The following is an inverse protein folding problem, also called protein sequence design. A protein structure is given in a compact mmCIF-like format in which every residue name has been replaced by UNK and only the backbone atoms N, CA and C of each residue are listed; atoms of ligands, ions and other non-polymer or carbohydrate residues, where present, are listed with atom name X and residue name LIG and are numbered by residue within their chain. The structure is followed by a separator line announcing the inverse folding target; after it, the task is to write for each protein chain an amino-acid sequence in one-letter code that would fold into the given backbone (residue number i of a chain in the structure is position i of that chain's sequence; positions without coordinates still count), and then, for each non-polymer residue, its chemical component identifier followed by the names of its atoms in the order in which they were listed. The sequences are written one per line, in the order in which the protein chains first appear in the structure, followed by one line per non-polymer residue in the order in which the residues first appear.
data_IF_180762256456
#
_entry.id   IF_180762256456
#
_cell.length_a   1.000
_cell.length_b   1.000
_cell.length_c   1.000
_cell.angle_alpha   90.00
_cell.angle_beta   90.00
_cell.angle_gamma   90.00
#
_symmetry.space_group_name_H-M   'P 1'
#
loop_
_entity.id
_entity.type
_entity.pdbx_description
1 polymer ?
#
# COMPACT_ATOMS: atom_id res chain seq x y z
N UNK A 1 52.24 -6.53 1.57
CA UNK A 1 51.18 -5.88 2.09
C UNK A 1 50.07 -5.80 0.90
N UNK A 2 48.59 -5.98 1.59
CA UNK A 2 47.53 -6.20 1.24
C UNK A 2 46.79 -4.85 1.41
N UNK A 3 46.88 -4.19 0.26
CA UNK A 3 45.76 -3.02 -0.01
C UNK A 3 44.28 -3.53 0.32
N UNK A 4 43.32 -3.65 1.48
CA UNK A 4 42.72 -3.39 1.42
C UNK A 4 41.58 -2.20 1.41
N UNK A 5 41.48 -2.35 -0.19
CA UNK A 5 40.72 -1.35 -1.01
C UNK A 5 39.17 -0.78 0.01
N UNK A 6 39.25 -0.13 0.79
CA UNK A 6 37.23 0.43 1.47
C UNK A 6 36.90 1.03 0.05
N UNK A 7 36.20 0.36 -0.53
CA UNK A 7 35.17 0.71 -1.43
C UNK A 7 34.41 1.32 -1.06
N UNK A 8 34.44 2.90 -1.20
CA UNK A 8 33.15 3.48 -0.79
C UNK A 8 32.17 3.18 -1.81
N UNK A 9 30.93 2.38 -1.31
CA UNK A 9 29.46 2.27 -1.79
C UNK A 9 29.26 3.53 -2.44
N UNK A 10 29.71 3.71 -3.43
CA UNK A 10 28.19 5.23 -4.29
C UNK A 10 27.35 4.42 -3.84
N UNK A 11 26.47 5.22 -3.03
CA UNK A 11 24.80 5.31 -2.68
C UNK A 11 24.50 4.75 -4.43
N UNK A 12 23.85 4.11 -4.48
CA UNK A 12 23.12 3.77 -5.67
C UNK A 12 21.79 4.64 -5.37
N UNK A 13 21.97 5.73 -5.66
CA UNK A 13 20.87 6.81 -5.45
C UNK A 13 19.89 6.16 -6.72
N UNK A 14 19.79 5.55 -7.51
CA UNK A 14 18.67 4.40 -8.41
C UNK A 14 17.81 3.99 -7.47
N UNK A 15 19.27 2.67 -6.79
CA UNK A 15 18.23 1.77 -6.01
C UNK A 15 17.58 2.37 -5.04
N UNK A 16 18.29 3.21 -4.41
CA UNK A 16 17.50 4.22 -2.94
C UNK A 16 15.83 4.97 -3.44
N UNK A 17 16.51 5.67 -4.53
CA UNK A 17 15.09 6.21 -4.87
C UNK A 17 13.85 5.19 -5.55
N UNK A 18 14.30 4.02 -5.80
CA UNK A 18 13.41 3.47 -6.42
C UNK A 18 12.86 2.74 -5.10
N UNK A 19 13.44 2.24 -4.09
CA UNK A 19 13.17 1.58 -2.56
C UNK A 19 12.17 2.67 -2.28
N UNK A 20 12.27 4.35 -2.00
CA UNK A 20 11.64 5.25 -1.84
C UNK A 20 10.42 5.33 -2.36
N UNK A 21 10.01 5.27 -3.36
CA UNK A 21 8.94 4.81 -4.58
C UNK A 21 7.91 4.01 -3.95
N UNK A 22 8.69 2.55 -4.26
CA UNK A 22 7.93 1.78 -3.46
C UNK A 22 7.20 1.82 -2.22
N UNK A 23 8.37 2.05 -1.03
CA UNK A 23 7.59 2.24 0.08
C UNK A 23 6.99 2.86 0.32
N UNK A 24 6.38 4.50 -0.68
CA UNK A 24 5.38 5.40 -0.49
C UNK A 24 4.60 4.65 -1.14
N UNK A 25 4.20 4.47 -2.43
CA UNK A 25 3.76 3.66 -2.98
C UNK A 25 2.65 2.70 -1.68
N UNK A 26 3.35 1.76 -1.52
CA UNK A 26 3.17 0.20 -0.64
C UNK A 26 2.57 0.90 0.86
N UNK A 27 2.75 2.34 1.53
CA UNK A 27 2.26 2.88 2.49
C UNK A 27 1.23 3.63 2.08
N UNK A 28 0.83 4.70 0.84
CA UNK A 28 -0.18 4.78 0.66
C UNK A 28 -1.19 3.59 0.35
N UNK A 29 -0.71 2.46 -0.37
CA UNK A 29 -1.56 1.56 -0.84
C UNK A 29 -2.25 0.71 0.59
N UNK A 30 -1.82 0.64 1.39
CA UNK A 30 -2.17 0.11 2.58
C UNK A 30 -2.73 1.05 3.62
N UNK A 31 -2.60 2.24 3.08
CA UNK A 31 -3.16 3.10 3.74
C UNK A 31 -5.08 3.18 3.39
N UNK A 32 -4.80 3.48 1.98
CA UNK A 32 -6.20 3.32 1.34
C UNK A 32 -6.60 1.84 1.40
N UNK A 33 -6.45 0.75 1.61
CA UNK A 33 -6.94 -0.46 2.25
C UNK A 33 -7.39 -0.61 3.42
N UNK A 34 -6.49 -0.12 4.23
CA UNK A 34 -6.92 0.45 5.55
C UNK A 34 -8.74 1.40 5.87
N UNK A 35 -8.23 2.51 4.95
CA UNK A 35 -9.87 3.26 5.10
C UNK A 35 -11.09 2.26 4.59
N UNK A 36 -10.91 1.65 3.53
CA UNK A 36 -11.32 0.79 2.46
C UNK A 36 -12.45 -0.03 4.31
N UNK A 37 -10.89 -0.76 4.84
CA UNK A 37 -11.37 -1.57 5.78
C UNK A 37 -12.29 -1.36 6.80
N UNK A 38 -11.94 -0.12 7.37
CA UNK A 38 -12.37 1.07 8.44
C UNK A 38 -14.27 1.26 7.90
N UNK A 39 -14.53 1.47 6.92
CA UNK A 39 -15.71 1.39 6.47
C UNK A 39 -16.86 0.27 6.61
N UNK A 40 -16.68 -0.20 7.42
CA UNK A 40 -17.45 -1.79 7.71
C UNK A 40 -18.92 -1.60 8.61
N UNK A 41 -19.15 -0.86 8.65
CA UNK A 41 -20.27 0.02 9.43
C UNK A 41 -20.71 -0.38 10.79
N UNK A 42 -19.34 -0.22 11.31
CA UNK A 42 -19.45 -0.23 12.84
C UNK A 42 -18.87 1.29 13.29
N UNK A 43 -18.07 1.59 12.21
CA UNK A 43 -17.28 2.99 11.84
C UNK A 43 -16.93 3.46 10.48
N UNK A 44 -17.65 4.38 10.16
CA UNK A 44 -17.36 5.15 8.76
C UNK A 44 -16.57 6.62 8.85
N UNK A 45 -15.96 6.95 8.55
CA UNK A 45 -15.06 8.18 8.45
C UNK A 45 -15.84 8.89 7.32
N UNK A 46 -16.74 8.30 6.70
CA UNK A 46 -17.66 9.30 5.51
C UNK A 46 -19.32 9.53 5.60
N UNK A 47 -20.03 8.98 7.04
CA UNK A 47 -20.82 8.98 7.77
C UNK A 47 -21.42 8.02 8.57
N UNK A 48 -22.44 7.71 8.27
CA UNK A 48 -23.56 6.61 8.92
C UNK A 48 -23.85 5.62 7.92
N UNK A 49 -23.00 5.80 6.91
CA UNK A 49 -23.48 4.71 5.63
C UNK A 49 -22.20 4.11 5.13
N UNK A 50 -22.33 3.11 4.20
CA UNK A 50 -21.09 2.06 3.86
C UNK A 50 -20.79 2.01 2.79
N UNK A 51 -20.77 2.84 1.81
CA UNK A 51 -20.75 3.61 0.43
C UNK A 51 -19.17 2.86 -0.01
N UNK A 52 -18.55 2.95 0.34
CA UNK A 52 -16.71 2.39 0.01
C UNK A 52 -16.71 1.16 -0.21
N UNK A 53 -17.67 0.75 1.24
CA UNK A 53 -17.35 -0.68 1.38
C UNK A 53 -18.14 -1.33 0.61
N UNK A 54 -19.44 -1.25 0.38
CA UNK A 54 -20.35 -1.60 -0.88
C UNK A 54 -19.75 -1.40 -2.48
N UNK A 55 -19.47 -0.78 -2.63
CA UNK A 55 -18.53 -0.28 -4.09
C UNK A 55 -17.53 -1.02 -4.42
N UNK A 56 -16.65 -1.21 -3.16
CA UNK A 56 -15.09 -2.33 -3.23
C UNK A 56 -15.55 -3.92 -3.14
N UNK A 57 -16.69 -4.04 -2.58
CA UNK A 57 -17.11 -5.49 -2.27
C UNK A 57 -17.81 -6.12 -3.92
N UNK A 58 -18.88 -4.74 -4.35
CA UNK A 58 -18.68 -5.05 -5.69
C UNK A 58 -18.01 -5.27 -6.34
N UNK A 59 -17.18 -4.36 -6.75
CA UNK A 59 -15.79 -4.84 -7.61
C UNK A 59 -14.98 -5.80 -7.40
N UNK A 60 -15.30 -6.27 -6.03
CA UNK A 60 -14.60 -7.94 -6.10
C UNK A 60 -15.17 -8.99 -6.50
N UNK A 61 -16.23 -8.81 -6.63
CA UNK A 61 -17.90 -9.36 -7.42
C UNK A 61 -17.35 -9.36 -8.79
N UNK A 62 -16.95 -8.24 -9.50
CA UNK A 62 -16.98 -7.91 -10.90
C UNK A 62 -16.16 -8.74 -11.29
N UNK A 63 -14.95 -8.65 -10.72
CA UNK A 63 -13.34 -9.69 -10.35
C UNK A 63 -13.31 -10.53 -10.49
N UNK A 64 -14.84 -11.19 -10.26
CA UNK A 64 -14.88 -13.19 -9.85
C UNK A 64 -14.57 -13.90 -8.45
N UNK A 65 -13.92 -12.44 -7.85
CA UNK A 65 -13.66 -13.03 -6.31
C UNK A 65 -15.02 -13.57 -5.27
N UNK A 66 -15.53 -14.70 -4.74
CA UNK A 66 -16.04 -14.94 -3.85
C UNK A 66 -16.06 -14.20 -2.84
N UNK A 67 -17.61 -13.70 -2.21
CA UNK A 67 -17.48 -13.56 -0.65
C UNK A 67 -18.14 -14.41 -0.07
N UNK A 68 -18.09 -14.72 1.20
CA UNK A 68 -18.57 -15.41 2.13
C UNK A 68 -20.65 -15.55 2.29
#
# INVERSE_FOLDING_TARGET
MDTTQKRSTALDLSAAKAVAWLSLTAFFALLALYFVGMDQGATSVFGNNTYVHEFTHDARHLLGFPCH
#
